data_IF_754560208534
#
_entry.id   IF_754560208534
#
_cell.length_a   1.000
_cell.length_b   1.000
_cell.length_c   1.000
_cell.angle_alpha   90.00
_cell.angle_beta   90.00
_cell.angle_gamma   90.00
#
_symmetry.space_group_name_H-M   'P 1'
#
loop_
_entity.id
_entity.type
_entity.pdbx_description
1 polymer ?
#
# COMPACT_ATOMS: atom_id res chain seq x y z
N UNK A 1 2.97 -14.45 -8.70
CA UNK A 1 4.35 -15.42 -9.24
C UNK A 1 5.34 -14.75 -9.63
N UNK A 2 6.63 -15.58 -9.32
CA UNK A 2 8.21 -15.22 -9.56
C UNK A 2 8.56 -15.16 -10.82
N UNK A 3 7.54 -15.83 -11.83
CA UNK A 3 7.99 -16.24 -13.03
C UNK A 3 6.94 -15.56 -14.07
N UNK A 4 8.05 -15.13 -15.15
CA UNK A 4 6.72 -14.90 -16.42
C UNK A 4 5.36 -15.72 -16.76
N UNK A 5 4.70 -14.91 -16.25
CA UNK A 5 3.27 -15.85 -17.29
C UNK A 5 2.46 -15.34 -18.50
N UNK A 6 2.70 -16.14 -19.25
CA UNK A 6 2.37 -15.93 -20.84
C UNK A 6 1.22 -16.11 -21.01
N UNK A 7 -0.13 -16.45 -21.96
CA UNK A 7 -0.90 -17.23 -22.34
C UNK A 7 -1.49 -16.50 -23.06
N UNK A 8 -1.27 -17.40 -24.28
CA UNK A 8 -1.83 -17.36 -26.04
C UNK A 8 -3.36 -16.76 -25.90
N UNK A 9 -3.93 -17.30 -24.66
CA UNK A 9 -5.74 -17.33 -25.12
C UNK A 9 -6.31 -17.26 -23.52
N UNK A 10 -6.80 -15.90 -23.57
CA UNK A 10 -7.10 -15.88 -21.99
C UNK A 10 -8.46 -16.82 -21.70
N UNK A 11 -8.89 -16.71 -22.62
CA UNK A 11 -10.50 -17.60 -23.30
C UNK A 11 -10.52 -19.12 -22.73
N UNK A 12 -8.71 -19.63 -22.82
CA UNK A 12 -8.37 -20.94 -22.73
C UNK A 12 -7.86 -21.06 -21.09
N UNK A 13 -7.35 -20.46 -20.28
CA UNK A 13 -6.81 -20.21 -19.24
C UNK A 13 -7.33 -20.33 -18.15
N UNK A 14 -7.42 -21.43 -17.36
CA UNK A 14 -8.46 -20.94 -15.61
C UNK A 14 -8.23 -20.29 -14.94
N UNK A 15 -7.09 -19.23 -15.30
CA UNK A 15 -6.75 -18.90 -14.27
C UNK A 15 -7.24 -17.33 -14.74
N UNK A 16 -8.01 -17.08 -15.30
CA UNK A 16 -8.80 -15.93 -15.49
C UNK A 16 -10.30 -16.24 -15.37
N UNK A 17 -11.12 -15.07 -14.77
CA UNK A 17 -12.88 -15.30 -14.43
C UNK A 17 -13.07 -14.73 -15.63
N UNK A 18 -14.36 -14.93 -15.99
CA UNK A 18 -15.45 -14.29 -16.56
C UNK A 18 -15.57 -12.94 -16.56
N UNK A 19 -15.50 -11.86 -15.46
CA UNK A 19 -14.94 -10.78 -14.92
C UNK A 19 -13.56 -10.48 -15.33
N UNK A 20 -12.69 -10.74 -15.67
CA UNK A 20 -11.36 -10.64 -16.42
C UNK A 20 -11.08 -10.89 -17.94
N UNK A 21 -12.11 -11.68 -18.20
CA UNK A 21 -12.29 -11.64 -19.84
C UNK A 21 -12.95 -10.79 -20.24
N UNK A 22 -13.98 -10.15 -19.83
CA UNK A 22 -14.88 -8.99 -20.02
C UNK A 22 -14.17 -7.38 -19.99
N UNK A 23 -13.54 -7.40 -18.88
CA UNK A 23 -12.14 -6.57 -18.63
C UNK A 23 -11.33 -6.24 -19.95
N UNK A 24 -10.74 -7.96 -20.27
CA UNK A 24 -9.58 -7.51 -21.41
C UNK A 24 -10.76 -7.82 -22.57
N UNK A 25 -11.68 -7.16 -22.99
CA UNK A 25 -12.26 -7.52 -24.18
C UNK A 25 -12.24 -8.85 -25.25
N UNK A 26 -11.89 -9.98 -24.05
CA UNK A 26 -11.88 -11.07 -24.83
C UNK A 26 -13.27 -11.81 -25.31
N UNK A 27 -13.04 -12.29 -26.64
CA UNK A 27 -14.88 -12.78 -26.66
C UNK A 27 -14.25 -13.94 -27.69
N UNK A 28 -15.10 -15.10 -28.05
CA UNK A 28 -14.80 -16.04 -28.78
C UNK A 28 -14.57 -15.84 -30.32
N UNK A 29 -14.90 -14.56 -30.97
CA UNK A 29 -14.63 -13.63 -32.12
C UNK A 29 -13.28 -13.08 -31.92
N UNK A 30 -12.87 -12.71 -30.98
CA UNK A 30 -11.45 -11.96 -30.73
C UNK A 30 -10.52 -12.21 -29.64
N UNK A 31 -9.81 -13.64 -29.79
CA UNK A 31 -8.83 -14.29 -28.84
C UNK A 31 -7.88 -13.30 -28.12
N UNK A 32 -7.59 -13.01 -26.91
CA UNK A 32 -6.65 -12.19 -26.65
C UNK A 32 -5.29 -12.43 -25.69
N UNK A 33 -4.42 -12.43 -26.16
CA UNK A 33 -3.18 -12.60 -25.25
C UNK A 33 -2.62 -12.17 -24.18
N UNK A 34 -2.03 -12.70 -23.16
CA UNK A 34 -1.88 -12.03 -21.85
C UNK A 34 -0.21 -12.17 -21.66
N UNK A 35 0.68 -11.49 -21.39
CA UNK A 35 1.66 -11.51 -20.76
C UNK A 35 2.35 -10.62 -19.54
N UNK A 36 2.21 -11.29 -18.02
CA UNK A 36 2.36 -10.55 -17.03
C UNK A 36 3.80 -10.87 -16.63
N UNK A 37 4.74 -9.80 -16.11
CA UNK A 37 5.47 -9.70 -16.25
C UNK A 37 6.79 -9.64 -14.41
N UNK A 38 7.05 -10.24 -13.51
CA UNK A 38 6.91 -9.50 -12.81
C UNK A 38 8.42 -8.30 -12.49
N UNK A 39 8.56 -7.33 -11.95
CA UNK A 39 9.12 -6.41 -11.82
C UNK A 39 9.42 -6.26 -10.61
N UNK A 40 10.61 -6.82 -10.63
CA UNK A 40 12.35 -7.01 -9.96
C UNK A 40 12.54 -5.62 -9.00
N UNK A 41 12.84 -5.64 -7.73
CA UNK A 41 14.17 -5.49 -7.10
C UNK A 41 14.95 -6.18 -6.39
N UNK A 42 16.17 -6.26 -6.54
CA UNK A 42 17.07 -7.68 -5.68
C UNK A 42 15.96 -8.87 -5.44
N UNK A 43 16.29 -9.54 -4.80
CA UNK A 43 15.20 -11.20 -4.86
C UNK A 43 14.25 -10.70 -4.33
N UNK A 44 13.31 -9.50 -4.79
CA UNK A 44 11.75 -8.98 -4.14
C UNK A 44 11.10 -8.62 -5.64
N UNK A 45 9.95 -9.28 -5.50
CA UNK A 45 9.59 -8.49 -6.21
C UNK A 45 8.54 -7.82 -6.10
N UNK A 46 8.00 -6.18 -6.68
CA UNK A 46 8.02 -5.38 -6.38
C UNK A 46 6.44 -4.78 -6.84
N UNK A 47 6.26 -5.31 -8.00
CA UNK A 47 5.03 -5.21 -9.18
C UNK A 47 5.07 -6.11 -10.60
N UNK A 48 3.76 -5.99 -11.15
CA UNK A 48 3.96 -6.47 -12.08
C UNK A 48 3.89 -5.66 -13.34
N UNK A 49 4.08 -5.76 -14.50
CA UNK A 49 4.17 -5.62 -15.82
C UNK A 49 3.22 -6.59 -16.69
N UNK A 50 2.19 -5.52 -17.18
CA UNK A 50 1.00 -6.66 -17.88
C UNK A 50 0.51 -6.18 -19.05
N UNK A 51 0.50 -6.89 -20.33
CA UNK A 51 0.47 -6.55 -21.59
C UNK A 51 -0.31 -7.31 -21.82
N UNK A 52 -1.53 -6.82 -22.43
CA UNK A 52 -2.68 -7.77 -23.89
C UNK A 52 -2.97 -7.60 -24.69
N UNK A 53 -2.93 -8.19 -25.73
CA UNK A 53 -3.03 -7.75 -27.41
C UNK A 53 -4.38 -9.00 -28.21
N UNK A 54 -4.29 -8.58 -28.60
CA UNK A 54 -5.34 -8.84 -29.70
C UNK A 54 -4.73 -10.11 -30.56
N UNK A 55 -5.13 -11.49 -30.59
CA UNK A 55 -4.44 -12.90 -31.45
C UNK A 55 -4.39 -11.69 -32.86
N UNK A 56 -3.46 -12.08 -33.94
CA UNK A 56 -3.02 -12.59 -35.00
C UNK A 56 -2.32 -13.47 -35.37
N UNK A 57 -2.61 -14.14 -36.96
CA UNK A 57 -2.56 -15.17 -36.90
C UNK A 57 -0.64 -15.59 -37.22
N UNK A 58 0.30 -14.40 -36.85
CA UNK A 58 1.50 -14.42 -36.57
C UNK A 58 2.14 -14.51 -35.60
N UNK A 59 1.24 -14.85 -34.46
CA UNK A 59 1.46 -13.88 -33.10
C UNK A 59 2.56 -15.50 -32.24
N UNK A 60 2.49 -16.70 -32.40
CA UNK A 60 3.25 -17.71 -31.69
C UNK A 60 4.75 -17.23 -31.10
N UNK A 61 5.69 -16.85 -32.03
CA UNK A 61 6.97 -16.89 -32.27
C UNK A 61 7.48 -15.35 -31.96
N UNK A 62 6.09 -14.29 -31.93
CA UNK A 62 6.38 -13.15 -31.30
C UNK A 62 6.37 -13.03 -29.77
N UNK A 63 5.27 -14.01 -29.04
CA UNK A 63 4.78 -13.86 -27.98
C UNK A 63 5.99 -14.02 -27.11
N UNK A 64 6.97 -15.05 -27.21
CA UNK A 64 8.33 -15.23 -26.56
C UNK A 64 9.09 -14.33 -26.60
N UNK A 65 9.05 -13.31 -28.03
CA UNK A 65 10.30 -12.93 -28.28
C UNK A 65 10.12 -11.31 -27.32
N UNK A 66 8.35 -10.60 -27.37
CA UNK A 66 8.34 -9.81 -26.43
C UNK A 66 8.40 -9.72 -24.83
N UNK A 67 7.84 -11.51 -24.35
CA UNK A 67 7.63 -11.49 -23.45
C UNK A 67 9.77 -11.53 -22.74
N UNK A 68 10.47 -11.85 -23.37
CA UNK A 68 11.85 -11.32 -23.23
C UNK A 68 12.40 -9.84 -23.21
N UNK A 69 11.79 -8.98 -24.33
CA UNK A 69 12.00 -7.56 -24.24
C UNK A 69 11.17 -7.36 -22.77
N UNK A 70 10.31 -7.46 -22.79
CA UNK A 70 9.44 -6.86 -21.69
C UNK A 70 10.01 -7.59 -19.92
N UNK A 71 10.72 -8.77 -20.12
CA UNK A 71 11.58 -8.76 -19.42
C UNK A 71 12.62 -7.76 -18.93
N UNK A 72 13.12 -7.43 -20.03
CA UNK A 72 14.78 -6.48 -19.72
C UNK A 72 14.16 -5.16 -19.54
N UNK A 73 12.49 -4.69 -20.05
CA UNK A 73 11.79 -3.32 -19.48
C UNK A 73 11.61 -3.60 -18.34
N UNK A 74 10.97 -4.83 -17.38
CA UNK A 74 10.84 -4.73 -16.39
C UNK A 74 12.00 -4.52 -15.00
N UNK A 75 12.27 -5.15 -15.69
CA UNK A 75 14.03 -4.72 -15.07
C UNK A 75 14.64 -3.84 -15.07
N UNK A 76 14.91 -3.03 -16.41
CA UNK A 76 14.92 -1.52 -16.03
C UNK A 76 13.77 -0.65 -15.10
N UNK A 77 13.17 -0.70 -15.04
CA UNK A 77 12.07 0.02 -14.00
C UNK A 77 12.52 -0.14 -13.10
N UNK A 78 12.68 -1.42 -12.41
CA UNK A 78 12.89 -1.87 -11.39
C UNK A 78 14.22 -1.07 -10.78
N UNK A 79 14.88 -1.55 -11.55
CA UNK A 79 16.36 -0.58 -10.75
C UNK A 79 15.73 0.94 -11.07
N UNK A 80 15.28 1.56 -11.65
CA UNK A 80 14.76 3.14 -11.87
C UNK A 80 13.96 3.44 -10.63
N UNK A 81 13.34 2.34 -10.63
CA UNK A 81 12.24 2.47 -9.30
C UNK A 81 13.20 2.21 -7.61
N UNK A 82 14.65 1.70 -8.19
CA UNK A 82 15.54 1.58 -6.48
C UNK A 82 16.35 2.58 -6.97
N UNK A 83 16.88 3.12 -7.75
CA UNK A 83 17.39 4.25 -7.74
C UNK A 83 16.57 5.37 -7.32
N UNK A 84 15.41 5.87 -7.69
CA UNK A 84 14.61 6.89 -7.28
C UNK A 84 14.40 6.55 -6.13
N UNK A 85 13.88 5.66 -5.38
CA UNK A 85 14.21 5.25 -4.24
C UNK A 85 15.08 5.70 -3.05
N UNK A 86 16.57 5.51 -3.45
CA UNK A 86 17.90 5.92 -2.97
C UNK A 86 17.59 7.31 -3.19
N UNK A 87 17.52 7.93 -4.00
CA UNK A 87 17.78 9.31 -4.31
C UNK A 87 16.72 10.17 -3.41
N UNK A 88 15.45 9.63 -3.14
CA UNK A 88 14.28 10.14 -2.54
C UNK A 88 14.88 10.12 -1.20
N UNK A 89 15.31 9.19 -0.47
CA UNK A 89 15.73 8.72 0.97
C UNK A 89 17.36 9.37 1.24
N UNK A 90 17.72 10.10 0.19
CA UNK A 90 19.19 11.17 0.51
C UNK A 90 18.95 11.99 0.17
N UNK A 91 17.81 12.96 -0.46
CA UNK A 91 17.43 14.36 -0.19
C UNK A 91 16.29 14.06 0.64
N UNK A 92 16.05 13.15 1.21
CA UNK A 92 15.17 13.65 2.39
C UNK A 92 15.87 13.79 3.54
N UNK A 93 17.46 13.24 3.89
CA UNK A 93 18.15 12.85 4.73
C UNK A 93 18.90 14.65 5.07
N UNK A 94 19.08 15.10 3.56
CA UNK A 94 19.63 16.63 2.94
C UNK A 94 17.85 17.40 3.75
N UNK A 95 17.36 17.62 3.54
CA UNK A 95 15.80 18.27 3.29
C UNK A 95 15.22 18.38 5.02
N UNK A 96 15.75 17.73 5.66
CA UNK A 96 15.28 17.62 7.40
C UNK A 96 15.70 19.06 8.16
N UNK A 97 16.32 20.23 7.70
CA UNK A 97 17.00 21.33 8.18
C UNK A 97 16.20 22.55 7.70
N UNK A 98 14.95 22.45 6.50
CA UNK A 98 14.20 23.38 6.25
C UNK A 98 12.49 23.15 5.58
N UNK A 99 11.52 23.57 6.48
CA UNK A 99 10.39 23.82 6.34
C UNK A 99 9.48 23.18 4.88
N UNK A 100 8.23 22.87 6.33
CA UNK A 100 6.98 22.55 5.77
C UNK A 100 6.82 21.10 4.22
N UNK A 101 5.50 20.24 4.53
CA UNK A 101 5.32 19.16 3.88
C UNK A 101 4.67 19.25 2.41
N UNK A 102 5.02 19.60 1.30
CA UNK A 102 4.10 19.26 0.25
C UNK A 102 4.59 18.21 -0.38
N UNK A 103 4.06 16.95 -0.50
CA UNK A 103 4.05 16.28 -1.91
C UNK A 103 3.37 15.09 -0.89
N UNK A 104 1.75 14.91 -0.68
CA UNK A 104 1.19 13.34 -0.82
C UNK A 104 0.36 13.46 -1.99
N UNK A 105 0.68 12.59 -3.06
CA UNK A 105 0.25 11.96 -3.89
C UNK A 105 1.23 11.20 -4.90
N UNK A 106 1.32 9.63 -4.59
CA UNK A 106 1.75 8.75 -5.64
C UNK A 106 2.82 7.70 -5.09
N UNK A 107 2.90 7.20 -3.88
CA UNK A 107 3.72 6.52 -3.45
C UNK A 107 2.52 5.33 -2.61
N UNK A 108 1.49 4.70 -3.25
CA UNK A 108 0.72 4.24 -2.51
C UNK A 108 0.38 2.48 -3.20
N UNK A 109 0.71 2.61 -4.13
CA UNK A 109 0.15 1.51 -4.82
C UNK A 109 0.41 -0.10 -5.31
N UNK A 110 1.55 -0.72 -4.77
CA UNK A 110 2.22 -1.90 -4.73
C UNK A 110 2.76 -2.71 -3.70
N UNK A 111 2.88 -2.48 -2.42
CA UNK A 111 4.08 -3.36 -1.40
C UNK A 111 3.21 -3.35 -0.16
N UNK A 112 1.75 -3.12 -0.02
CA UNK A 112 1.20 -3.32 1.30
C UNK A 112 0.29 -4.20 0.99
N UNK A 113 -0.19 -5.12 0.35
CA UNK A 113 -1.46 -5.95 0.32
C UNK A 113 -1.18 -7.41 1.13
N UNK A 114 -1.73 -7.01 1.87
CA UNK A 114 -2.70 -8.26 2.69
C UNK A 114 -1.67 -8.48 4.45
N UNK A 115 -0.74 -7.79 4.55
CA UNK A 115 -0.61 -8.24 6.12
C UNK A 115 -0.41 -7.06 7.10
N UNK A 116 -0.90 -6.30 6.79
CA UNK A 116 -0.92 -4.84 8.03
C UNK A 116 -2.08 -4.05 8.50
N UNK A 117 -3.00 -4.09 7.99
CA UNK A 117 -4.02 -3.12 8.21
C UNK A 117 -5.17 -3.91 9.62
N UNK A 118 -4.47 -4.95 9.63
CA UNK A 118 -5.28 -5.89 11.34
C UNK A 118 -4.40 -5.19 12.75
N UNK A 119 -3.72 -4.02 12.70
CA UNK A 119 -2.80 -3.04 13.35
C UNK A 119 -4.06 -3.02 14.61
N UNK A 120 -3.77 -3.24 15.57
CA UNK A 120 -4.30 -2.25 17.09
C UNK A 120 -5.95 -2.33 16.69
N UNK A 121 -6.60 -3.75 16.36
CA UNK A 121 -8.16 -4.03 15.84
C UNK A 121 -8.94 -2.69 15.96
N UNK A 122 -8.45 -2.02 14.70
CA UNK A 122 -8.84 -1.64 13.49
C UNK A 122 -8.85 -2.19 12.44
N UNK A 123 -10.15 -2.14 11.62
CA UNK A 123 -10.43 -3.75 10.52
C UNK A 123 -10.98 -1.98 9.55
N UNK A 124 -10.37 -2.61 8.04
CA UNK A 124 -10.95 -2.03 6.71
C UNK A 124 -9.79 -1.58 6.15
N UNK A 125 -10.27 -1.49 4.53
CA UNK A 125 -9.33 -1.13 3.66
C UNK A 125 -9.49 -0.02 2.63
N UNK A 126 -9.95 1.26 3.29
CA UNK A 126 -10.14 2.38 2.95
C UNK A 126 -8.90 3.31 2.51
N UNK A 127 -8.88 4.19 1.86
CA UNK A 127 -7.38 5.08 1.23
C UNK A 127 -7.28 5.94 2.36
N UNK A 128 -8.56 6.21 2.90
CA UNK A 128 -8.97 7.28 4.45
C UNK A 128 -8.00 6.74 5.55
N UNK A 129 -8.38 5.10 5.65
CA UNK A 129 -7.87 4.61 6.34
C UNK A 129 -6.36 4.30 6.61
N UNK A 130 -5.87 4.09 5.32
CA UNK A 130 -4.20 4.03 5.12
C UNK A 130 -3.38 5.16 5.39
N UNK A 131 -4.16 6.29 4.93
CA UNK A 131 -3.40 7.96 5.32
C UNK A 131 -3.71 7.89 6.74
N UNK A 132 -4.26 7.37 7.57
CA UNK A 132 -4.51 7.40 9.16
C UNK A 132 -3.44 6.68 9.79
N UNK A 133 -3.22 5.59 9.02
CA UNK A 133 -2.39 4.03 9.79
C UNK A 133 -0.86 4.76 9.78
N UNK A 134 -0.81 5.65 8.39
CA UNK A 134 0.52 6.09 8.05
C UNK A 134 0.99 7.41 8.98
N UNK A 135 -0.32 8.22 9.73
CA UNK A 135 -0.07 9.35 10.12
C UNK A 135 0.31 8.54 11.83
N UNK A 136 -0.16 8.15 12.50
CA UNK A 136 0.07 7.21 13.25
C UNK A 136 1.52 6.74 13.61
N UNK A 137 1.87 6.00 12.47
CA UNK A 137 3.29 5.36 12.76
C UNK A 137 4.47 6.75 12.45
N UNK A 138 4.12 7.71 12.01
CA UNK A 138 4.81 9.23 12.36
C UNK A 138 4.56 9.41 13.34
N UNK A 139 3.40 9.38 14.02
CA UNK A 139 3.24 10.76 15.23
C UNK A 139 3.78 9.12 16.27
N UNK A 140 3.87 7.90 16.90
CA UNK A 140 3.80 7.38 17.45
C UNK A 140 5.61 7.22 17.53
N UNK A 141 6.03 7.46 16.82
CA UNK A 141 7.68 7.97 17.11
C UNK A 141 8.04 8.67 17.88
N UNK A 142 6.85 10.06 18.07
CA UNK A 142 7.14 11.66 18.89
C UNK A 142 6.75 11.33 20.10
N UNK A 143 7.51 12.14 20.82
CA UNK A 143 6.41 12.44 22.27
C UNK A 143 5.64 13.40 22.32
N UNK A 144 5.43 13.95 21.38
CA UNK A 144 4.30 15.21 21.34
C UNK A 144 3.22 14.80 21.79
N UNK A 145 2.39 15.50 22.03
CA UNK A 145 0.81 15.45 22.34
C UNK A 145 -0.11 15.71 21.10
N UNK A 146 -1.00 13.96 21.23
CA UNK A 146 -1.52 14.26 20.17
C UNK A 146 -2.97 14.09 20.31
N UNK A 147 -3.59 15.36 19.46
CA UNK A 147 -4.87 15.68 19.33
C UNK A 147 -5.78 14.69 18.43
N UNK A 148 -6.95 13.75 18.54
CA UNK A 148 -7.13 13.15 17.64
C UNK A 148 -8.97 13.84 17.51
N UNK A 149 -8.81 14.46 16.18
CA UNK A 149 -10.17 15.16 15.61
C UNK A 149 -11.01 14.13 15.00
N UNK A 150 -12.61 14.03 14.84
CA UNK A 150 -13.92 13.46 14.41
C UNK A 150 -15.24 13.38 15.15
N UNK A 151 -16.18 12.95 14.69
CA UNK A 151 -17.03 12.95 14.97
C UNK A 151 -17.50 11.74 16.30
N UNK A 152 -18.53 11.84 17.30
CA UNK A 152 -18.85 11.29 17.89
C UNK A 152 -18.77 9.78 17.53
N UNK A 153 -18.42 8.72 18.06
CA UNK A 153 -18.47 7.18 17.43
C UNK A 153 -17.55 6.60 16.53
N UNK A 154 -16.32 7.82 16.21
CA UNK A 154 -16.09 7.32 14.82
C UNK A 154 -14.30 6.35 15.72
N UNK A 155 -14.71 5.80 16.62
CA UNK A 155 -13.79 4.96 17.19
C UNK A 155 -12.29 5.58 17.73
N UNK A 156 -12.13 6.95 18.09
CA UNK A 156 -10.91 7.31 18.60
C UNK A 156 -10.24 6.93 19.73
N UNK A 157 -10.83 6.03 20.41
CA UNK A 157 -10.48 5.79 21.60
C UNK A 157 -9.16 4.74 20.54
N UNK A 158 -9.78 3.48 19.86
CA UNK A 158 -9.38 2.67 19.04
C UNK A 158 -7.90 3.15 18.44
N UNK A 159 -8.01 4.68 17.87
CA UNK A 159 -6.84 5.24 16.84
C UNK A 159 -5.81 5.70 18.25
N UNK A 160 -6.09 6.37 19.58
CA UNK A 160 -5.30 6.54 20.66
C UNK A 160 -4.67 5.00 21.01
N UNK A 161 -5.16 4.34 21.30
CA UNK A 161 -4.55 2.73 21.31
C UNK A 161 -3.34 2.37 20.44
N UNK A 162 -3.76 2.55 19.22
CA UNK A 162 -3.07 2.05 18.27
C UNK A 162 -1.67 3.08 18.03
N UNK A 163 -1.53 4.30 18.57
CA UNK A 163 -0.80 5.23 18.87
C UNK A 163 0.27 4.82 19.76
N UNK A 164 -0.30 4.41 20.76
CA UNK A 164 0.31 3.88 22.18
C UNK A 164 1.27 2.86 21.49
N UNK A 165 0.43 1.66 21.14
CA UNK A 165 1.13 0.30 20.86
C UNK A 165 2.56 0.90 19.76
N UNK A 166 2.17 1.28 19.02
CA UNK A 166 2.93 1.58 17.45
C UNK A 166 4.34 2.63 18.01
N UNK A 167 4.48 3.27 19.81
CA UNK A 167 5.20 3.96 20.08
C UNK A 167 6.32 3.24 21.27
N UNK A 168 7.04 4.25 21.58
CA UNK A 168 8.38 3.61 22.14
C UNK A 168 7.58 3.68 23.87
N UNK A 169 6.71 4.11 23.90
CA UNK A 169 5.68 3.86 25.25
C UNK A 169 4.68 2.50 25.20
N UNK A 170 5.11 1.38 24.33
CA UNK A 170 3.59 0.61 23.85
C UNK A 170 3.90 -0.34 25.70
N UNK A 171 5.12 -0.90 26.18
CA UNK A 171 5.15 -1.66 27.41
C UNK A 171 4.86 -0.68 28.35
N UNK A 172 4.32 0.72 28.53
CA UNK A 172 3.84 1.09 29.56
C UNK A 172 2.27 1.10 29.77
N UNK A 173 1.64 1.52 30.67
CA UNK A 173 0.15 1.89 31.16
C UNK A 173 -0.66 3.04 30.11
N UNK A 174 -1.50 2.36 29.12
CA UNK A 174 -2.50 2.80 28.84
C UNK A 174 -3.59 3.44 29.27
N UNK A 175 -3.68 4.58 30.51
CA UNK A 175 -5.27 4.94 30.78
C UNK A 175 -5.92 6.18 29.87
N UNK A 176 -6.95 5.21 29.54
CA UNK A 176 -7.93 5.97 28.88
C UNK A 176 -9.28 6.89 29.77
N UNK A 177 -9.30 7.86 30.15
CA UNK A 177 -10.50 9.30 30.70
C UNK A 177 -11.00 9.23 30.27
N UNK A 178 -12.59 8.98 30.21
CA UNK A 178 -13.91 10.25 29.82
C UNK A 178 -14.06 11.38 30.44
N UNK A 179 -13.98 12.01 29.69
CA UNK A 179 -14.27 13.66 30.57
C UNK A 179 -15.56 14.06 31.19
N UNK A 180 -16.19 13.20 29.50
CA UNK A 180 -18.00 13.80 29.71
C UNK A 180 -18.20 13.04 30.53
N UNK A 181 -18.06 11.99 31.02
CA UNK A 181 -18.04 10.87 32.56
C UNK A 181 -18.07 11.62 33.57
N UNK A 182 -17.43 12.40 33.83
CA UNK A 182 -16.73 13.20 34.99
C UNK A 182 -17.48 14.54 35.36
N UNK A 183 -17.68 14.74 36.35
CA UNK A 183 -18.29 16.46 37.39
C UNK A 183 -16.92 17.37 36.94
N UNK A 184 -17.07 18.31 36.81
CA UNK A 184 -15.65 19.32 36.90
C UNK A 184 -15.04 19.35 38.36
N UNK A 185 -16.00 19.07 39.61
CA UNK A 185 -15.53 19.26 40.81
C UNK A 185 -14.52 17.77 41.14
N UNK A 186 -14.84 16.66 40.47
CA UNK A 186 -14.27 15.43 40.98
C UNK A 186 -13.01 14.89 39.50
N UNK A 187 -13.31 16.24 38.77
CA UNK A 187 -11.77 16.16 37.14
C UNK A 187 -10.54 16.35 38.06
N UNK A 188 -10.26 17.12 38.80
CA UNK A 188 -9.20 17.57 39.41
C UNK A 188 -8.33 16.76 39.99
N UNK A 189 -9.32 16.37 40.87
CA UNK A 189 -8.90 14.74 42.21
C UNK A 189 -8.63 13.67 41.58
N UNK A 190 -9.19 12.92 40.60
CA UNK A 190 -8.60 12.09 39.94
C UNK A 190 -7.57 11.93 39.11
N UNK A 191 -7.46 13.32 38.52
CA UNK A 191 -6.33 13.54 37.47
C UNK A 191 -4.70 14.09 38.18
N UNK A 192 -5.18 14.43 39.32
CA UNK A 192 -3.71 14.99 40.18
C UNK A 192 -3.50 14.57 41.60
N UNK A 193 -4.67 13.55 42.03
CA UNK A 193 -4.62 13.44 43.54
C UNK A 193 -5.13 14.49 44.61
#
# INVERSE_FOLDING_TARGET
TDRPFVVESVADEPAFSAADRELLGASDSMPVSFIGIPIRIDPRVVGTLTVDRIKDDSSSLRLEHDARLLVMVANLVGQTVKLHRLLACDRERLLVDKDQPQKIVELGVAARERKKLHAHGIIGDSPALSGLLEKIAVVAKSSSTVLLRGESGTGKELVAKAIHESSSRAKRPFVKLNCAALPETVLESELFG
#
